data_IF_173386178027
#
_entry.id   IF_173386178027
#
_cell.length_a   1.000
_cell.length_b   1.000
_cell.length_c   1.000
_cell.angle_alpha   90.00
_cell.angle_beta   90.00
_cell.angle_gamma   90.00
#
_symmetry.space_group_name_H-M   'P 1'
#
loop_
_entity.id
_entity.type
_entity.pdbx_description
1 polymer ?
#
# COMPACT_ATOMS: atom_id res chain seq x y z
N UNK A 1 -0.84 13.67 -13.30
CA UNK A 1 -1.52 13.87 -11.75
C UNK A 1 -0.92 11.96 -11.26
N UNK A 2 -0.49 11.20 -12.66
CA UNK A 2 0.43 10.27 -12.37
C UNK A 2 1.17 9.74 -11.20
N UNK A 3 1.96 10.54 -10.85
CA UNK A 3 3.30 10.74 -10.15
C UNK A 3 2.98 10.30 -8.96
N UNK A 4 1.88 10.16 -8.14
CA UNK A 4 1.40 10.01 -6.36
C UNK A 4 0.12 9.10 -6.53
N UNK A 5 -0.58 8.40 -7.74
CA UNK A 5 -1.07 7.12 -7.81
C UNK A 5 -1.19 6.74 -6.70
N UNK A 6 0.35 6.30 -6.56
CA UNK A 6 0.41 5.10 -5.87
C UNK A 6 0.57 5.31 -4.20
N UNK A 7 1.03 6.40 -3.42
CA UNK A 7 0.92 7.10 -2.61
C UNK A 7 -0.45 7.21 -2.10
N UNK A 8 -1.40 7.94 -3.09
CA UNK A 8 -2.71 8.06 -2.47
C UNK A 8 -3.55 6.95 -2.22
N UNK A 9 -3.08 5.77 -3.12
CA UNK A 9 -3.66 4.07 -2.79
C UNK A 9 -3.52 4.40 -1.44
N UNK A 10 -2.20 3.91 -1.06
CA UNK A 10 -1.65 3.65 0.29
C UNK A 10 -2.49 4.82 1.86
N UNK A 11 -2.52 6.11 1.22
CA UNK A 11 -3.60 6.55 2.25
C UNK A 11 -4.90 6.64 2.43
N UNK A 12 -5.45 6.30 0.90
CA UNK A 12 -6.86 5.51 0.74
C UNK A 12 -6.89 4.99 1.62
N UNK A 13 -6.11 3.52 1.66
CA UNK A 13 -6.31 2.08 2.47
C UNK A 13 -6.07 2.85 3.78
N UNK A 14 -5.34 3.08 4.03
CA UNK A 14 -5.14 3.34 5.72
C UNK A 14 -5.90 4.47 6.16
N UNK A 15 -6.90 5.49 5.66
CA UNK A 15 -8.47 6.07 5.82
C UNK A 15 -9.47 4.96 6.23
N UNK A 16 -9.35 4.14 5.17
CA UNK A 16 -10.09 3.00 4.64
C UNK A 16 -10.59 1.99 6.36
N UNK A 17 -8.91 1.74 6.95
CA UNK A 17 -8.62 0.66 7.57
C UNK A 17 -9.14 1.55 9.32
N UNK A 18 -8.68 3.11 9.52
CA UNK A 18 -9.49 3.67 10.65
C UNK A 18 -10.63 3.26 10.28
N UNK A 19 -11.40 3.98 9.39
CA UNK A 19 -12.73 4.09 9.77
C UNK A 19 -13.60 2.54 9.73
N UNK A 20 -12.82 2.14 9.32
CA UNK A 20 -13.41 0.20 9.54
C UNK A 20 -13.00 -0.16 11.38
N UNK A 21 -12.24 0.26 12.16
CA UNK A 21 -11.97 0.12 13.25
C UNK A 21 -12.90 1.10 13.81
N UNK A 22 -12.99 1.96 13.80
CA UNK A 22 -14.39 3.09 14.17
C UNK A 22 -15.65 2.93 14.13
N UNK A 23 -16.30 2.37 13.12
CA UNK A 23 -17.27 1.54 12.66
C UNK A 23 -18.18 0.18 13.41
N UNK A 24 -16.98 -0.17 13.72
CA UNK A 24 -17.20 -2.00 14.48
C UNK A 24 -17.97 -2.08 15.78
N UNK A 25 -17.32 -0.80 16.83
CA UNK A 25 -17.25 -0.98 17.92
C UNK A 25 -16.71 0.04 18.95
N UNK A 26 -15.87 1.10 18.58
CA UNK A 26 -15.09 1.81 18.79
C UNK A 26 -13.24 1.22 18.99
N UNK A 27 -12.05 2.63 18.88
CA UNK A 27 -11.24 1.43 18.32
C UNK A 27 -10.12 1.21 19.82
N UNK A 28 -10.19 -0.16 19.87
CA UNK A 28 -9.53 -0.70 20.82
C UNK A 28 -7.65 -0.94 20.29
N UNK A 29 -6.91 -1.13 21.47
CA UNK A 29 -5.54 -0.95 21.31
C UNK A 29 -4.96 -1.71 20.34
N UNK A 30 -5.55 -2.95 20.28
CA UNK A 30 -5.12 -3.68 19.34
C UNK A 30 -5.43 -3.10 17.62
N UNK A 31 -6.28 -2.40 17.37
CA UNK A 31 -7.07 -1.51 16.45
C UNK A 31 -6.07 -0.19 15.83
N UNK A 32 -5.68 0.45 17.09
CA UNK A 32 -4.72 1.65 16.84
C UNK A 32 -3.45 1.20 16.16
N UNK A 33 -3.08 -0.27 16.78
CA UNK A 33 -1.50 -0.60 16.34
C UNK A 33 -2.15 -1.15 14.58
N UNK A 34 -2.96 -1.34 14.48
CA UNK A 34 -2.79 -1.87 12.63
C UNK A 34 -3.33 -0.35 12.17
N UNK A 35 -4.11 0.69 12.68
CA UNK A 35 -3.81 1.84 11.68
C UNK A 35 -2.54 2.56 12.13
N UNK A 36 -1.75 2.74 12.97
CA UNK A 36 -0.35 3.05 13.03
C UNK A 36 0.44 2.41 12.45
N UNK A 37 0.33 1.23 12.01
CA UNK A 37 1.10 0.29 11.08
C UNK A 37 0.76 0.73 9.57
N UNK A 38 -0.75 1.03 9.22
CA UNK A 38 -0.61 0.87 7.92
C UNK A 38 -0.59 2.61 8.18
N UNK A 39 -0.58 3.65 8.61
CA UNK A 39 0.30 4.73 8.66
C UNK A 39 2.01 4.51 8.04
N UNK A 40 2.52 4.26 9.38
CA UNK A 40 3.62 4.07 9.11
C UNK A 40 3.81 3.26 7.26
N UNK A 41 3.61 2.39 6.75
CA UNK A 41 3.54 1.30 5.87
C UNK A 41 3.06 2.59 4.44
N UNK A 42 2.36 3.47 4.71
CA UNK A 42 1.63 4.27 3.95
C UNK A 42 3.09 5.35 3.81
N UNK A 43 3.66 5.69 4.70
CA UNK A 43 4.71 6.86 4.95
C UNK A 43 5.75 5.89 3.83
N UNK A 44 6.11 4.63 4.52
CA UNK A 44 7.47 3.71 3.65
C UNK A 44 7.23 3.76 2.40
N UNK A 45 6.08 3.64 2.12
CA UNK A 45 5.91 3.22 0.21
C UNK A 45 6.00 4.47 0.03
N UNK A 46 5.71 5.91 0.76
CA UNK A 46 5.88 7.25 -0.38
C UNK A 46 7.36 7.65 -0.30
N UNK A 47 8.03 6.76 0.82
CA UNK A 47 9.68 7.42 0.56
C UNK A 47 10.59 6.40 -0.16
N UNK A 48 9.90 5.22 -0.63
CA UNK A 48 10.40 4.35 -1.04
C UNK A 48 10.64 5.00 -3.07
N UNK A 49 10.36 5.56 -3.39
CA UNK A 49 10.87 6.02 -5.03
C UNK A 49 12.50 6.95 -4.77
N UNK A 50 12.72 7.27 -3.57
CA UNK A 50 14.17 7.79 -3.49
C UNK A 50 15.46 6.61 -3.12
N UNK A 51 15.23 5.66 -2.92
CA UNK A 51 16.19 4.13 -3.33
C UNK A 51 16.53 4.20 -4.50
N UNK A 52 17.55 4.46 -5.30
CA UNK A 52 18.29 3.83 -6.62
C UNK A 52 18.37 2.75 -6.57
N UNK A 53 18.12 1.80 -7.67
CA UNK A 53 18.40 0.43 -7.55
C UNK A 53 17.55 -0.53 -7.02
N UNK A 54 16.60 0.18 -6.46
CA UNK A 54 15.64 -1.01 -5.96
C UNK A 54 13.92 -0.92 -6.37
N UNK A 55 13.87 -1.92 -7.44
CA UNK A 55 12.80 -1.24 -8.07
C UNK A 55 11.32 -1.92 -7.56
N UNK A 56 11.50 -3.22 -6.33
CA UNK A 56 10.59 -3.63 -5.60
C UNK A 56 10.42 -2.54 -4.51
N UNK A 57 11.19 -2.24 -3.45
CA UNK A 57 11.15 -1.76 -2.20
C UNK A 57 9.29 -1.64 -1.94
N UNK A 58 9.07 -0.53 -2.95
CA UNK A 58 7.42 -0.20 -2.36
C UNK A 58 6.61 -1.51 -2.31
N UNK A 59 6.54 -2.59 -3.54
CA UNK A 59 6.20 -3.29 -3.21
C UNK A 59 6.43 -4.62 -2.25
N UNK A 60 7.53 -4.83 -1.71
CA UNK A 60 8.33 -5.48 -0.68
C UNK A 60 7.84 -4.78 0.73
N UNK A 61 7.04 -3.55 0.88
CA UNK A 61 7.07 -2.82 2.07
C UNK A 61 5.58 -3.06 2.34
N UNK A 62 5.07 -2.75 1.48
CA UNK A 62 3.01 -2.71 1.58
C UNK A 62 3.09 -4.51 1.59
N UNK A 63 3.65 -5.39 1.18
CA UNK A 63 3.65 -7.28 1.37
C UNK A 63 3.74 -7.05 2.77
N UNK A 64 4.74 -6.65 3.69
CA UNK A 64 5.38 -6.77 4.97
C UNK A 64 4.43 -5.75 5.60
N UNK A 65 3.98 -4.60 5.76
CA UNK A 65 2.80 -4.16 6.49
C UNK A 65 1.93 -5.25 6.12
N UNK A 66 1.12 -5.32 5.82
CA UNK A 66 0.06 -6.54 5.53
C UNK A 66 0.61 -7.54 6.05
N UNK A 67 1.39 -8.46 6.10
CA UNK A 67 1.79 -8.71 6.94
C UNK A 67 1.74 -9.06 8.53
N UNK A 68 2.42 -8.08 8.68
CA UNK A 68 2.47 -7.36 10.31
C UNK A 68 1.08 -6.94 10.71
N UNK A 69 0.07 -6.51 9.49
CA UNK A 69 -1.64 -6.43 10.18
C UNK A 69 -1.94 -7.66 10.73
N UNK A 70 -1.73 -8.90 9.52
CA UNK A 70 -2.20 -10.35 10.12
C UNK A 70 -1.74 -10.21 11.45
N UNK A 71 -0.36 -10.47 11.47
CA UNK A 71 0.49 -10.42 12.75
C UNK A 71 -0.15 -10.31 13.82
N UNK A 72 -0.64 -8.60 14.16
CA UNK A 72 -1.01 -7.87 14.96
C UNK A 72 -2.25 -8.79 15.36
N UNK A 73 -3.60 -9.17 14.44
CA UNK A 73 -4.58 -9.28 14.89
C UNK A 73 -4.63 -10.86 15.46
N UNK A 74 -3.38 -11.50 14.92
CA UNK A 74 -3.77 -12.95 15.20
C UNK A 74 -2.80 -12.62 16.93
N UNK A 75 -2.02 -12.16 17.20
CA UNK A 75 -1.54 -11.80 18.08
C UNK A 75 -2.32 -11.20 19.33
N UNK A 76 -2.77 -10.67 19.30
CA UNK A 76 -4.45 -9.66 20.10
C UNK A 76 -5.05 -10.71 20.35
N UNK A 77 -6.05 -11.12 19.96
CA UNK A 77 -7.39 -11.38 19.94
C UNK A 77 -8.02 -12.73 18.90
N UNK A 78 -7.11 -13.00 18.03
CA UNK A 78 -7.50 -13.75 16.82
C UNK A 78 -7.76 -12.85 15.37
N UNK A 79 -8.49 -13.55 14.36
CA UNK A 79 -9.05 -12.92 13.43
C UNK A 79 -10.93 -12.50 13.36
N UNK A 80 -11.23 -11.47 13.87
CA UNK A 80 -12.19 -10.89 13.91
C UNK A 80 -12.95 -10.93 12.37
N UNK A 81 -14.07 -10.46 11.95
CA UNK A 81 -14.67 -9.91 10.83
C UNK A 81 -13.82 -8.73 10.00
N UNK A 82 -13.97 -7.95 11.55
CA UNK A 82 -13.30 -6.51 11.18
C UNK A 82 -11.77 -6.76 10.84
N UNK A 83 -11.04 -7.16 11.53
CA UNK A 83 -9.51 -7.41 11.43
C UNK A 83 -9.54 -8.20 9.99
N UNK A 84 -10.73 -9.09 9.38
CA UNK A 84 -10.32 -9.94 8.13
C UNK A 84 -10.27 -9.30 6.83
N UNK A 85 -11.48 -8.17 7.43
CA UNK A 85 -11.26 -6.89 6.21
C UNK A 85 -10.32 -6.02 5.99
N UNK A 86 -9.86 -5.47 7.12
CA UNK A 86 -8.63 -5.07 7.17
C UNK A 86 -7.66 -5.76 6.69
N UNK A 87 -7.41 -6.70 6.97
CA UNK A 87 -5.95 -7.76 6.64
C UNK A 87 -6.30 -7.54 4.66
N UNK A 88 -8.22 -7.85 4.22
CA UNK A 88 -8.24 -7.88 3.16
C UNK A 88 -7.70 -6.49 2.23
N UNK A 89 -7.94 -5.38 2.85
CA UNK A 89 -7.53 -4.05 2.33
C UNK A 89 -6.12 -3.87 2.46
N UNK A 90 -5.45 -4.06 3.11
CA UNK A 90 -4.15 -4.12 3.01
C UNK A 90 -3.58 -5.24 2.10
N UNK A 91 -3.89 -6.30 1.97
CA UNK A 91 -3.26 -7.09 0.40
C UNK A 91 -3.58 -6.72 -0.68
N UNK A 92 -4.86 -6.15 -0.89
CA UNK A 92 -5.37 -5.05 -2.26
C UNK A 92 -4.67 -4.01 -2.48
N UNK A 93 -4.14 -3.04 -1.39
CA UNK A 93 -3.21 -1.91 -1.28
C UNK A 93 -1.94 -2.66 -1.88
N UNK A 94 -1.49 -3.53 -1.47
CA UNK A 94 -0.27 -3.79 -1.46
C UNK A 94 -0.13 -4.38 -3.26
N UNK A 95 -1.04 -5.08 -3.68
CA UNK A 95 -1.62 -5.85 -4.86
C UNK A 95 -1.17 -4.15 -5.93
N UNK A 96 -2.04 -3.67 -5.81
CA UNK A 96 -2.01 -2.03 -5.96
C UNK A 96 -0.95 -1.00 -6.36
N UNK A 97 -0.12 -1.13 -5.44
CA UNK A 97 0.95 -0.93 -5.27
C UNK A 97 2.23 -1.56 -6.54
N UNK A 98 2.40 -2.99 -6.88
CA UNK A 98 2.65 -3.75 -7.37
C UNK A 98 2.12 -3.49 -9.05
N UNK A 99 0.77 -3.49 -9.18
CA UNK A 99 0.34 -3.06 -10.96
C UNK A 99 0.45 -1.99 -11.34
N UNK A 100 0.10 -0.95 -10.17
CA UNK A 100 0.41 0.48 -10.71
C UNK A 100 2.08 0.71 -11.30
N UNK A 101 1.57 1.42 -12.74
CA UNK A 101 3.01 1.89 -13.28
C UNK A 101 3.71 3.44 -12.61
N UNK A 102 4.94 3.19 -12.71
CA UNK A 102 5.62 4.48 -11.87
C UNK A 102 5.66 5.71 -13.03
N UNK A 103 5.58 6.57 -12.40
CA UNK A 103 5.22 7.51 -13.49
C UNK A 103 7.04 8.12 -14.27
N UNK A 104 8.26 7.62 -13.74
CA UNK A 104 9.31 7.34 -14.58
C UNK A 104 9.45 6.41 -15.70
N UNK A 105 8.60 5.26 -15.55
CA UNK A 105 8.22 4.41 -16.75
C UNK A 105 7.76 4.51 -18.03
N UNK A 106 6.42 5.66 -17.68
CA UNK A 106 5.57 6.55 -18.47
C UNK A 106 6.25 7.59 -19.29
N UNK A 107 7.65 8.05 -18.40
CA UNK A 107 8.11 8.66 -19.23
C UNK A 107 9.22 8.43 -20.49
N UNK A 108 9.75 7.17 -19.67
CA UNK A 108 10.81 6.69 -20.40
C UNK A 108 10.27 5.87 -21.53
N UNK A 109 8.63 6.23 -21.80
CA UNK A 109 7.64 5.34 -23.38
C UNK A 109 7.96 6.44 -23.97
N UNK A 110 7.06 7.27 -23.59
CA UNK A 110 7.23 8.65 -24.31
C UNK A 110 8.75 9.09 -25.11
N UNK A 111 9.63 9.51 -24.31
CA UNK A 111 11.30 9.34 -24.79
C UNK A 111 11.52 8.33 -26.14
N UNK A 112 11.07 7.13 -26.28
CA UNK A 112 11.91 6.51 -26.85
C UNK A 112 11.19 6.94 -28.42
N UNK A 113 11.95 6.81 -29.67
CA UNK A 113 11.90 7.17 -31.03
C UNK A 113 11.18 5.97 -31.47
N UNK A 114 10.00 6.58 -32.16
CA UNK A 114 9.06 5.54 -32.82
C UNK A 114 9.85 5.05 -34.11
N UNK A 115 10.31 3.25 -34.12
CA UNK A 115 10.85 2.69 -35.17
C UNK A 115 9.96 3.35 -36.40
N UNK A 116 10.77 4.06 -37.25
CA UNK A 116 10.29 5.04 -38.44
C UNK A 116 10.36 3.07 -39.34
N UNK A 117 9.30 3.04 -39.33
CA UNK A 117 8.68 1.72 -40.39
C UNK A 117 9.32 2.55 -42.12
N UNK A 118 10.41 1.99 -41.85
CA UNK A 118 10.78 1.86 -43.96
C UNK A 118 10.28 0.65 -44.05
N UNK A 119 8.71 1.28 -44.99
CA UNK A 119 8.53 0.64 -46.62
C UNK A 119 9.11 0.67 -47.70
#
# INVERSE_FOLDING_TARGET
MLKYAKSLAMVAATAASALVAVLADGVTPGEWLMVVNSAVFAAAVFTAPNVPGARYTKSVLAFLGAGLAVAISVITDGITLAEGIQIALAGLAAIGVRVAPNAGDMLARTARPQPTLRL
#
